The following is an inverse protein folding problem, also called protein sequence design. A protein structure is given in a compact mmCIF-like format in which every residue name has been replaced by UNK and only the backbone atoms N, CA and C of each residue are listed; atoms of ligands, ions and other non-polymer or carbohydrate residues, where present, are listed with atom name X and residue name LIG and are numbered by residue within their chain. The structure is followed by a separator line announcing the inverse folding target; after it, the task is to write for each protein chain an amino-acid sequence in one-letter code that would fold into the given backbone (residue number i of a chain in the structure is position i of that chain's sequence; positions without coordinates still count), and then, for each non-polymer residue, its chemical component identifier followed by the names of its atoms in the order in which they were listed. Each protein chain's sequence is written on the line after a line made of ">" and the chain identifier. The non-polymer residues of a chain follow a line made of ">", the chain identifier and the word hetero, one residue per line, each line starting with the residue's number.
data_IF_880363330811
#
_entry.id   IF_880363330811
#
_cell.length_a   1.000
_cell.length_b   1.000
_cell.length_c   1.000
_cell.angle_alpha   90.00
_cell.angle_beta   90.00
_cell.angle_gamma   90.00
#
_symmetry.space_group_name_H-M   'P 1'
#
loop_
_entity.id
_entity.type
_entity.pdbx_description
1 polymer ?
#
# COMPACT_ATOMS: atom_id res chain seq x y z
N UNK A 1 -10.29 -41.81 -46.58
CA UNK A 1 -10.29 -40.62 -45.65
C UNK A 1 -10.46 -41.12 -44.18
N UNK A 2 -9.34 -41.11 -43.56
CA UNK A 2 -9.28 -41.93 -42.43
C UNK A 2 -8.80 -40.81 -41.54
N UNK A 3 -9.45 -40.06 -40.22
CA UNK A 3 -9.02 -39.22 -39.55
C UNK A 3 -7.51 -39.68 -38.85
N UNK A 4 -6.52 -39.49 -38.68
CA UNK A 4 -5.26 -39.04 -37.92
C UNK A 4 -5.54 -38.25 -36.53
N UNK A 5 -6.42 -39.25 -35.85
CA UNK A 5 -5.97 -39.21 -34.50
C UNK A 5 -4.74 -39.30 -33.80
N UNK A 6 -3.85 -37.81 -33.56
CA UNK A 6 -2.78 -37.85 -33.37
C UNK A 6 -2.82 -38.22 -31.61
N UNK A 7 -2.55 -39.27 -31.59
CA UNK A 7 -2.85 -40.08 -30.25
C UNK A 7 -0.90 -39.30 -29.51
N UNK A 8 -1.47 -38.06 -28.60
CA UNK A 8 -0.77 -38.02 -27.49
C UNK A 8 0.06 -38.49 -27.09
N UNK A 9 1.60 -39.32 -26.75
CA UNK A 9 1.66 -40.25 -26.11
C UNK A 9 2.40 -39.60 -25.00
N UNK A 10 3.10 -40.00 -23.43
CA UNK A 10 3.80 -38.80 -22.44
C UNK A 10 3.83 -38.09 -22.34
N UNK A 11 4.63 -37.27 -21.64
CA UNK A 11 4.81 -35.71 -21.58
C UNK A 11 3.63 -35.02 -22.40
N UNK A 12 2.83 -35.36 -23.21
CA UNK A 12 2.43 -34.59 -24.32
C UNK A 12 0.98 -34.64 -23.56
N UNK A 13 0.71 -35.29 -22.93
CA UNK A 13 -0.67 -35.77 -22.18
C UNK A 13 -0.98 -34.69 -21.07
N UNK A 14 -0.05 -34.15 -20.58
CA UNK A 14 -0.05 -33.03 -19.29
C UNK A 14 -0.85 -31.63 -20.06
N UNK A 15 -1.53 -31.67 -18.77
CA UNK A 15 -2.23 -30.29 -19.11
C UNK A 15 -1.44 -29.29 -19.44
N UNK A 16 -2.21 -27.60 -19.84
CA UNK A 16 -1.46 -26.30 -20.19
C UNK A 16 -0.52 -26.21 -19.09
N UNK A 17 -1.34 -26.17 -17.89
CA UNK A 17 -1.15 -25.54 -16.75
C UNK A 17 0.38 -26.90 -16.24
N UNK A 18 0.41 -27.66 -16.28
CA UNK A 18 1.59 -28.40 -15.98
C UNK A 18 2.56 -28.44 -16.74
N UNK A 19 1.67 -28.54 -18.22
CA UNK A 19 2.99 -27.62 -19.64
C UNK A 19 3.95 -26.56 -19.27
N UNK A 20 3.28 -25.72 -18.25
CA UNK A 20 3.47 -24.04 -18.41
C UNK A 20 4.26 -24.40 -17.38
N UNK A 21 4.14 -25.21 -16.33
CA UNK A 21 5.21 -24.89 -14.85
C UNK A 21 6.31 -25.98 -15.42
N UNK A 22 6.31 -26.95 -15.92
CA UNK A 22 7.52 -27.76 -16.46
C UNK A 22 8.37 -26.69 -17.58
N UNK A 23 7.77 -25.99 -18.32
CA UNK A 23 8.54 -24.91 -19.34
C UNK A 23 8.93 -24.20 -18.38
N UNK A 24 8.58 -23.16 -17.31
CA UNK A 24 9.03 -22.45 -16.32
C UNK A 24 10.44 -22.87 -15.51
N UNK A 25 10.64 -24.38 -15.41
CA UNK A 25 12.14 -24.98 -14.92
C UNK A 25 12.94 -25.17 -16.07
N UNK A 26 12.75 -24.18 -16.86
CA UNK A 26 14.05 -24.73 -18.30
C UNK A 26 14.42 -23.38 -18.39
N UNK A 27 15.70 -23.52 -18.82
CA UNK A 27 16.20 -22.11 -19.21
C UNK A 27 15.61 -21.49 -20.37
N UNK A 28 16.21 -20.69 -20.86
CA UNK A 28 15.81 -20.28 -22.24
C UNK A 28 15.95 -20.85 -23.41
N UNK A 29 17.33 -21.36 -23.28
CA UNK A 29 17.88 -22.45 -24.54
C UNK A 29 17.35 -23.99 -24.52
N UNK A 30 17.19 -24.60 -23.14
CA UNK A 30 16.02 -25.88 -23.40
C UNK A 30 14.53 -25.93 -23.66
N UNK A 31 13.88 -24.32 -23.34
CA UNK A 31 12.96 -24.16 -23.72
C UNK A 31 12.99 -24.26 -25.15
N UNK A 32 13.49 -23.41 -25.77
CA UNK A 32 13.87 -23.28 -27.31
C UNK A 32 13.51 -24.94 -28.01
N UNK A 33 14.76 -25.72 -27.19
CA UNK A 33 14.97 -27.07 -27.28
C UNK A 33 14.02 -27.69 -27.70
N UNK A 34 13.30 -27.54 -26.41
CA UNK A 34 11.59 -28.15 -25.95
C UNK A 34 10.99 -28.24 -27.48
N UNK A 35 10.73 -26.60 -27.71
CA UNK A 35 9.96 -26.34 -28.59
C UNK A 35 10.03 -27.08 -30.09
N UNK A 36 11.00 -27.09 -30.55
CA UNK A 36 11.89 -27.39 -31.42
C UNK A 36 11.70 -29.57 -31.54
N UNK A 37 11.02 -30.17 -30.79
CA UNK A 37 11.17 -31.46 -30.43
C UNK A 37 10.26 -32.03 -31.05
N UNK A 38 8.77 -31.25 -31.19
CA UNK A 38 7.52 -31.86 -31.80
C UNK A 38 6.90 -30.75 -32.00
N UNK A 39 5.67 -30.95 -33.23
CA UNK A 39 4.74 -30.01 -33.54
C UNK A 39 3.98 -29.84 -32.78
N UNK A 40 3.65 -30.34 -31.13
CA UNK A 40 2.95 -29.85 -30.19
C UNK A 40 3.38 -29.12 -29.47
N UNK A 41 4.63 -29.41 -28.55
CA UNK A 41 5.64 -28.43 -27.93
C UNK A 41 5.60 -27.09 -28.89
N UNK A 42 6.59 -27.44 -30.27
CA UNK A 42 6.08 -26.02 -31.19
C UNK A 42 4.51 -25.26 -30.96
N UNK A 43 4.20 -25.91 -31.34
CA UNK A 43 2.41 -24.94 -31.37
C UNK A 43 2.30 -24.48 -29.82
N UNK A 44 2.35 -25.38 -29.00
CA UNK A 44 2.24 -24.73 -26.97
C UNK A 44 2.94 -23.81 -27.12
N UNK A 45 4.43 -23.86 -27.22
CA UNK A 45 5.35 -23.28 -26.83
C UNK A 45 5.43 -21.47 -27.48
N UNK A 46 5.71 -21.88 -29.51
CA UNK A 46 5.66 -20.25 -29.69
C UNK A 46 4.31 -19.54 -30.40
N UNK A 47 3.10 -20.03 -30.21
CA UNK A 47 2.08 -19.46 -30.58
C UNK A 47 0.73 -19.21 -28.90
N UNK A 48 1.80 -19.65 -28.31
CA UNK A 48 0.64 -18.99 -27.05
C UNK A 48 1.71 -18.32 -26.46
N UNK A 49 0.63 -16.63 -26.38
CA UNK A 49 1.68 -15.85 -25.99
C UNK A 49 1.44 -16.06 -24.17
N UNK A 50 0.70 -16.58 -23.43
CA UNK A 50 0.77 -17.06 -21.86
C UNK A 50 1.84 -17.26 -21.37
N UNK A 51 2.77 -18.02 -22.27
CA UNK A 51 4.11 -18.97 -21.98
C UNK A 51 5.10 -17.91 -21.78
N UNK A 52 5.03 -17.48 -22.99
CA UNK A 52 5.98 -15.78 -22.80
C UNK A 52 5.74 -14.64 -22.00
N UNK A 53 4.59 -14.50 -21.40
CA UNK A 53 4.05 -13.78 -20.06
C UNK A 53 5.12 -14.56 -19.20
N UNK A 54 4.51 -15.48 -18.94
CA UNK A 54 5.54 -16.11 -17.50
C UNK A 54 7.06 -16.16 -17.70
N UNK A 55 7.83 -16.24 -18.91
CA UNK A 55 8.94 -16.49 -18.96
C UNK A 55 10.01 -15.14 -19.20
N UNK A 56 8.59 -13.72 -19.02
CA UNK A 56 9.42 -12.70 -19.13
C UNK A 56 9.22 -11.96 -17.56
N UNK A 57 8.07 -12.72 -16.59
CA UNK A 57 8.17 -12.31 -15.35
C UNK A 57 9.34 -13.41 -14.86
N UNK A 58 9.21 -14.54 -14.89
CA UNK A 58 10.32 -15.17 -14.46
C UNK A 58 12.05 -14.60 -14.87
N UNK A 59 12.26 -14.36 -16.24
CA UNK A 59 13.76 -14.26 -16.32
C UNK A 59 13.92 -12.61 -16.20
N UNK A 60 12.79 -11.90 -16.36
CA UNK A 60 13.59 -10.20 -15.68
C UNK A 60 13.00 -9.46 -15.00
N UNK A 61 11.95 -10.53 -14.17
CA UNK A 61 10.70 -9.77 -13.15
C UNK A 61 9.81 -9.12 -13.59
N UNK A 62 9.18 -9.18 -14.80
CA UNK A 62 8.13 -7.72 -15.62
C UNK A 62 6.81 -8.65 -15.83
N UNK A 63 5.76 -8.08 -15.38
CA UNK A 63 4.38 -8.31 -15.12
C UNK A 63 3.36 -7.36 -16.13
N UNK A 64 4.00 -6.39 -16.26
CA UNK A 64 3.17 -5.68 -17.02
C UNK A 64 3.78 -5.30 -18.74
N UNK A 65 2.48 -4.66 -19.28
CA UNK A 65 2.97 -4.95 -20.77
C UNK A 65 1.65 -3.60 -21.05
N UNK A 66 2.36 -2.39 -21.71
CA UNK A 66 0.87 -1.84 -22.85
C UNK A 66 -0.20 -2.68 -23.09
N UNK A 67 -1.23 -2.42 -23.30
CA UNK A 67 -2.35 -3.20 -23.67
C UNK A 67 -2.72 -2.68 -25.44
N UNK A 68 -2.48 -1.07 -25.57
CA UNK A 68 -3.04 -0.30 -26.77
C UNK A 68 -2.07 -0.68 -28.11
N UNK A 69 -1.01 -1.43 -27.94
CA UNK A 69 -0.41 -2.18 -29.02
C UNK A 69 -0.26 -3.21 -29.15
N UNK A 70 -0.60 -3.96 -30.94
CA UNK A 70 -1.02 -5.68 -30.95
C UNK A 70 0.50 -6.51 -30.52
N UNK A 71 1.58 -5.41 -29.74
CA UNK A 71 2.89 -6.37 -29.27
C UNK A 71 2.57 -7.36 -28.91
N UNK A 72 3.04 -9.19 -28.84
CA UNK A 72 3.17 -9.92 -27.83
C UNK A 72 3.94 -9.79 -27.50
N UNK A 73 3.52 -11.00 -26.30
CA UNK A 73 4.50 -11.10 -25.06
C UNK A 73 5.61 -12.04 -25.17
N UNK A 74 5.90 -12.46 -26.58
CA UNK A 74 6.74 -13.00 -27.26
C UNK A 74 7.71 -12.43 -27.98
N UNK A 75 6.99 -11.45 -28.62
CA UNK A 75 7.87 -10.08 -29.14
C UNK A 75 8.14 -9.26 -28.44
N UNK A 76 8.20 -8.97 -27.51
CA UNK A 76 8.76 -8.18 -25.90
C UNK A 76 9.57 -9.17 -24.83
N UNK A 77 9.44 -10.44 -25.33
CA UNK A 77 10.82 -11.26 -24.80
C UNK A 77 11.95 -10.91 -25.46
N UNK A 78 11.50 -11.35 -27.00
CA UNK A 78 13.20 -11.19 -27.67
C UNK A 78 13.72 -9.70 -27.44
N UNK A 79 12.67 -8.85 -27.83
CA UNK A 79 13.27 -7.70 -27.42
C UNK A 79 14.36 -7.60 -25.83
N UNK A 80 13.81 -7.85 -25.21
CA UNK A 80 14.11 -7.99 -23.54
C UNK A 80 15.96 -9.00 -23.93
N UNK A 81 15.71 -10.10 -24.54
CA UNK A 81 16.35 -10.88 -24.30
C UNK A 81 17.67 -10.56 -25.61
N UNK A 82 17.36 -9.62 -26.67
CA UNK A 82 18.30 -9.18 -27.48
C UNK A 82 18.65 -7.54 -27.45
N UNK A 83 17.98 -7.12 -26.27
CA UNK A 83 18.26 -5.34 -26.04
C UNK A 83 18.02 -4.39 -26.59
N UNK A 84 16.59 -4.84 -27.76
CA UNK A 84 16.33 -3.76 -28.86
C UNK A 84 16.04 -2.68 -28.10
N UNK A 85 15.33 -2.89 -27.05
CA UNK A 85 14.25 -1.67 -26.37
C UNK A 85 15.25 -1.91 -24.60
N UNK A 86 14.87 -0.22 -24.11
CA UNK A 86 15.72 -0.23 -22.28
C UNK A 86 15.02 -1.21 -22.11
N UNK A 87 15.90 -2.23 -21.13
CA UNK A 87 15.03 -2.89 -19.78
C UNK A 87 14.39 -2.33 -18.99
N UNK A 88 13.32 -2.68 -19.02
CA UNK A 88 12.34 -2.42 -17.94
C UNK A 88 12.41 -2.64 -16.01
N UNK A 89 11.98 -1.78 -15.50
CA UNK A 89 12.18 -1.77 -14.11
C UNK A 89 11.87 -3.22 -13.48
N UNK A 90 12.13 -4.19 -13.05
CA UNK A 90 11.32 -5.24 -12.50
C UNK A 90 10.56 -4.63 -11.32
N UNK A 91 11.05 -3.72 -10.69
CA UNK A 91 10.54 -3.71 -8.91
C UNK A 91 8.91 -3.01 -9.13
N UNK A 92 8.61 -1.87 -10.40
CA UNK A 92 7.52 -1.54 -11.20
C UNK A 92 6.88 -2.74 -10.96
N UNK A 93 6.39 -3.96 -11.34
CA UNK A 93 5.42 -4.91 -11.49
C UNK A 93 5.59 -5.41 -10.01
N UNK A 94 5.67 -4.91 -8.61
CA UNK A 94 4.94 -5.02 -7.23
C UNK A 94 4.01 -4.02 -6.81
N UNK A 95 4.01 -2.62 -8.01
CA UNK A 95 3.58 -1.38 -8.09
C UNK A 95 1.97 -2.34 -8.16
N UNK A 96 1.01 -1.50 -7.53
CA UNK A 96 -0.43 -1.78 -7.77
C UNK A 96 -0.96 -0.78 -8.63
N UNK A 97 -1.89 -1.18 -9.84
CA UNK A 97 -2.10 -0.01 -10.73
C UNK A 97 -2.81 1.07 -9.89
N UNK A 98 -3.72 0.44 -8.93
CA UNK A 98 -4.56 1.50 -8.54
C UNK A 98 -4.25 1.88 -6.70
N UNK A 99 -3.44 2.52 -6.89
CA UNK A 99 -3.08 3.20 -5.10
C UNK A 99 -4.40 3.71 -4.33
N UNK A 100 -3.80 3.29 -2.88
CA UNK A 100 -4.65 3.34 -2.25
C UNK A 100 -5.16 4.52 -1.23
N UNK A 101 -6.48 4.74 -1.38
CA UNK A 101 -7.16 6.16 -1.61
C UNK A 101 -6.28 7.12 0.03
N UNK A 102 -5.43 5.98 0.64
CA UNK A 102 -4.74 6.85 1.70
C UNK A 102 -3.37 7.90 0.92
N UNK A 103 -2.85 6.66 -0.37
CA UNK A 103 -1.81 7.13 -0.87
C UNK A 103 -2.25 8.74 -1.91
N UNK A 104 -3.43 8.49 -1.92
CA UNK A 104 -3.84 9.59 -3.19
C UNK A 104 -4.06 10.91 -2.05
N UNK A 105 -4.76 11.04 -0.74
CA UNK A 105 -4.95 12.23 0.00
C UNK A 105 -4.16 12.67 0.18
N UNK A 106 -2.62 11.48 1.13
CA UNK A 106 -1.19 11.97 1.22
C UNK A 106 -0.49 12.95 0.56
N UNK A 107 -0.42 12.44 -0.94
CA UNK A 107 -0.52 12.57 -2.35
C UNK A 107 -0.43 14.42 -2.62
N UNK A 108 -1.89 14.46 -2.29
CA UNK A 108 -2.71 15.70 -2.68
C UNK A 108 -2.58 16.46 -1.79
N UNK A 109 -2.57 16.43 -0.26
CA UNK A 109 -2.16 17.45 1.03
C UNK A 109 -0.83 17.79 0.66
N UNK A 110 0.03 16.48 0.55
CA UNK A 110 1.63 17.13 0.36
C UNK A 110 2.42 18.12 -0.36
N UNK A 111 0.99 18.32 -1.78
CA UNK A 111 1.10 19.26 -3.25
C UNK A 111 0.98 20.56 -3.03
N UNK A 112 -0.40 20.36 -1.72
CA UNK A 112 -0.95 21.88 -1.10
C UNK A 112 -0.56 22.71 0.20
N UNK A 113 0.06 21.97 0.95
CA UNK A 113 0.53 22.34 2.64
C UNK A 113 2.44 21.92 2.29
N UNK A 114 2.59 23.18 2.99
CA UNK A 114 4.06 22.06 3.62
C UNK A 114 4.37 20.79 3.91
N UNK A 115 5.38 20.27 3.30
CA UNK A 115 5.40 18.82 3.44
C UNK A 115 5.58 18.09 4.93
N UNK A 116 5.18 16.79 4.76
CA UNK A 116 4.69 16.13 6.37
C UNK A 116 6.19 15.77 6.55
N UNK A 117 6.64 15.46 8.01
CA UNK A 117 7.73 15.21 8.58
C UNK A 117 8.16 13.94 8.42
N UNK A 118 9.03 13.41 7.97
CA UNK A 118 10.03 11.94 7.96
C UNK A 118 9.52 10.75 8.99
N UNK A 119 8.70 10.06 8.54
CA UNK A 119 8.17 8.86 9.22
C UNK A 119 9.21 7.72 10.09
N UNK A 120 10.29 8.09 9.91
CA UNK A 120 11.85 7.52 10.34
C UNK A 120 12.02 8.46 11.49
N UNK A 121 12.92 9.47 10.97
CA UNK A 121 13.12 10.48 11.56
C UNK A 121 12.95 11.57 12.42
N UNK A 122 11.57 11.77 12.01
CA UNK A 122 10.80 12.63 12.28
C UNK A 122 11.27 14.12 12.63
N UNK A 123 12.57 14.55 12.02
CA UNK A 123 13.09 15.93 11.51
C UNK A 123 13.14 16.35 10.61
N UNK A 124 13.46 15.64 10.18
CA UNK A 124 13.48 16.13 8.51
C UNK A 124 12.32 16.17 7.17
N UNK A 125 11.94 16.74 6.36
CA UNK A 125 10.63 16.76 6.35
C UNK A 125 10.68 15.19 5.02
N UNK A 126 9.87 15.11 4.85
CA UNK A 126 9.28 14.02 3.81
C UNK A 126 9.65 14.44 2.50
N UNK A 127 10.11 13.76 1.41
CA UNK A 127 10.65 13.87 0.36
C UNK A 127 9.97 12.75 -0.57
N UNK A 128 9.48 11.33 -0.03
CA UNK A 128 9.18 10.43 -1.02
C UNK A 128 8.25 9.61 -0.37
N UNK A 129 7.22 9.11 -1.12
CA UNK A 129 5.82 8.69 -0.71
C UNK A 129 6.36 7.04 -1.04
N UNK A 130 6.11 5.90 -0.21
CA UNK A 130 6.91 4.55 -0.86
C UNK A 130 5.66 4.15 -1.35
N UNK A 131 5.77 3.18 -2.63
CA UNK A 131 4.84 2.58 -3.69
C UNK A 131 4.71 1.07 -3.21
N UNK A 132 5.21 1.15 -1.68
CA UNK A 132 4.34 -0.23 -1.41
C UNK A 132 2.87 -0.58 -0.70
N UNK A 133 2.84 -1.39 -1.80
CA UNK A 133 0.77 -1.52 -1.40
C UNK A 133 0.40 -2.05 -0.02
N UNK A 134 1.13 -2.07 0.77
CA UNK A 134 1.05 -2.61 2.20
C UNK A 134 1.09 -1.20 3.41
N UNK A 135 2.25 -0.12 3.00
CA UNK A 135 2.77 0.83 3.44
C UNK A 135 2.14 2.24 3.01
N UNK A 136 1.76 3.22 4.09
CA UNK A 136 1.49 4.39 3.68
C UNK A 136 2.88 5.54 3.83
N UNK A 137 4.40 4.94 4.34
CA UNK A 137 5.18 5.65 4.77
C UNK A 137 6.09 6.65 3.94
N UNK A 138 6.20 7.59 4.91
CA UNK A 138 6.61 9.14 3.99
C UNK A 138 8.34 8.76 4.58
N UNK A 139 9.03 9.33 3.39
CA UNK A 139 10.50 9.56 4.04
C UNK A 139 11.30 10.25 3.36
N UNK A 140 12.23 10.71 4.21
CA UNK A 140 12.95 12.07 4.12
C UNK A 140 14.31 11.21 3.00
N UNK A 141 15.49 11.99 2.43
CA UNK A 141 15.95 11.57 1.19
C UNK A 141 17.47 10.64 2.30
N UNK A 142 17.12 10.95 3.53
CA UNK A 142 18.56 9.84 4.25
C UNK A 142 17.87 8.49 4.46
N UNK A 143 16.86 8.73 5.34
CA UNK A 143 15.66 7.97 5.93
C UNK A 143 15.77 7.01 4.36
N UNK A 144 15.12 7.20 3.20
CA UNK A 144 14.58 6.28 2.28
C UNK A 144 16.04 5.44 1.58
N UNK A 145 17.50 6.37 2.03
CA UNK A 145 18.13 4.92 1.40
C UNK A 145 19.13 4.10 2.60
N UNK A 146 18.53 4.37 3.81
CA UNK A 146 18.86 3.47 4.96
C UNK A 146 17.93 2.11 4.73
N UNK A 147 18.37 1.19 4.14
CA UNK A 147 17.78 -0.29 3.95
C UNK A 147 17.48 -0.48 5.60
N UNK A 148 16.21 0.41 6.02
CA UNK A 148 15.85 -0.15 7.73
C UNK A 148 15.36 -1.92 7.39
N UNK A 149 15.49 -2.82 8.38
CA UNK A 149 15.56 -4.30 8.52
C UNK A 149 14.51 -5.01 7.70
N UNK A 150 13.18 -4.21 7.58
CA UNK A 150 12.68 -4.59 6.97
C UNK A 150 12.76 -4.60 5.25
N UNK A 151 12.57 -5.30 4.50
CA UNK A 151 13.05 -4.90 2.79
C UNK A 151 12.19 -4.11 2.52
N UNK A 152 12.99 -2.62 1.99
CA UNK A 152 12.87 -1.46 1.69
C UNK A 152 11.98 -1.54 -0.13
N UNK A 153 11.09 -1.47 0.12
CA UNK A 153 10.20 -1.37 -1.40
C UNK A 153 10.97 0.08 -2.08
N UNK A 154 11.69 -0.64 -3.16
CA UNK A 154 12.00 0.03 -3.70
C UNK A 154 11.90 1.15 -4.66
N UNK A 155 10.34 1.00 -4.92
CA UNK A 155 9.67 2.20 -5.96
C UNK A 155 9.23 3.65 -5.02
N UNK A 156 9.95 4.62 -4.89
CA UNK A 156 9.37 5.70 -4.87
C UNK A 156 9.00 6.61 -5.61
N UNK A 157 7.65 7.49 -5.13
CA UNK A 157 7.34 8.57 -5.43
C UNK A 157 7.77 9.72 -4.78
N UNK A 158 8.38 10.52 -5.50
CA UNK A 158 9.04 11.61 -4.82
C UNK A 158 8.20 12.94 -5.36
N UNK A 159 7.13 13.62 -3.81
CA UNK A 159 5.94 14.32 -3.55
C UNK A 159 6.41 15.45 -4.61
N UNK A 160 7.45 16.24 -4.60
CA UNK A 160 7.56 17.58 -5.02
C UNK A 160 7.15 17.79 -6.71
N UNK A 161 8.04 16.69 -7.26
CA UNK A 161 7.83 16.53 -8.64
C UNK A 161 6.46 15.77 -9.10
N UNK A 162 6.24 14.73 -8.69
CA UNK A 162 5.06 13.82 -8.90
C UNK A 162 5.94 12.30 -9.91
N UNK A 163 7.57 12.50 -9.71
CA UNK A 163 8.12 11.46 -10.13
C UNK A 163 8.20 10.14 -9.61
N UNK A 164 8.38 8.85 -10.23
CA UNK A 164 8.78 7.37 -9.81
C UNK A 164 9.99 7.43 -10.14
N UNK A 165 10.69 6.90 -8.43
CA UNK A 165 12.10 7.25 -8.86
C UNK A 165 12.07 5.09 -8.70
N UNK A 166 12.94 4.34 -9.05
CA UNK A 166 13.67 2.98 -8.60
C UNK A 166 14.38 3.27 -7.92
N UNK A 167 14.98 3.19 -6.69
CA UNK A 167 16.17 3.34 -5.54
C UNK A 167 16.80 2.34 -5.19
N UNK A 168 16.43 0.89 -5.99
CA UNK A 168 17.46 -0.40 -6.11
C UNK A 168 18.71 -0.18 -6.66
N UNK A 169 19.67 -0.62 -6.01
CA UNK A 169 21.42 -0.60 -6.21
C UNK A 169 21.52 -0.72 -8.24
N UNK A 170 20.28 -1.81 -8.48
CA UNK A 170 20.64 -2.18 -9.77
C UNK A 170 19.55 -1.06 -11.01
N UNK A 171 18.99 -0.63 -10.49
CA UNK A 171 17.92 0.48 -11.42
C UNK A 171 18.62 1.95 -10.88
N UNK A 172 18.53 2.37 -9.62
CA UNK A 172 18.77 3.76 -9.32
C UNK A 172 18.62 5.12 -10.32
N UNK A 173 17.21 4.77 -10.91
CA UNK A 173 16.94 5.87 -11.85
C UNK A 173 15.09 6.28 -11.87
N UNK A 174 14.92 7.44 -12.57
CA UNK A 174 13.75 7.55 -12.87
C UNK A 174 13.25 6.88 -13.45
N UNK A 175 11.58 6.25 -13.30
CA UNK A 175 10.94 5.73 -14.44
C UNK A 175 9.73 6.17 -14.87
N UNK A 176 9.71 5.50 -15.98
CA UNK A 176 8.93 6.12 -17.35
C UNK A 176 8.88 7.70 -17.86
N UNK A 177 10.77 8.37 -17.70
CA UNK A 177 11.48 9.04 -18.74
C UNK A 177 10.72 8.85 -19.91
N UNK A 178 11.10 9.31 -20.98
CA UNK A 178 11.42 9.99 -22.29
C UNK A 178 12.24 8.52 -22.82
N UNK A 179 13.29 8.55 -21.89
CA UNK A 179 14.53 7.27 -22.44
C UNK A 179 13.81 5.65 -21.85
N UNK A 180 13.14 5.89 -21.06
CA UNK A 180 12.34 4.31 -20.79
C UNK A 180 11.60 3.52 -21.87
N UNK A 181 11.48 2.25 -21.39
CA UNK A 181 10.63 1.34 -22.60
C UNK A 181 9.32 1.85 -22.29
N UNK A 182 8.70 2.11 -23.76
CA UNK A 182 7.18 2.26 -23.87
C UNK A 182 6.35 1.61 -22.39
N UNK A 183 6.84 0.30 -22.78
CA UNK A 183 5.90 -0.23 -21.75
C UNK A 183 6.22 0.42 -20.17
N UNK A 184 7.16 0.64 -19.93
CA UNK A 184 7.31 0.96 -18.21
C UNK A 184 6.87 2.36 -18.30
N UNK A 185 6.87 3.44 -19.29
CA UNK A 185 6.12 4.19 -19.66
C UNK A 185 4.70 4.21 -19.39
N UNK A 186 4.22 3.46 -19.70
CA UNK A 186 2.42 2.84 -19.63
C UNK A 186 1.91 2.71 -17.97
N UNK A 187 3.03 1.81 -17.75
CA UNK A 187 2.45 1.42 -16.51
C UNK A 187 2.86 2.67 -15.89
N UNK A 188 3.47 3.65 -15.20
CA UNK A 188 4.04 4.84 -14.45
C UNK A 188 2.92 5.87 -14.86
N UNK A 189 2.61 6.03 -16.00
CA UNK A 189 1.57 6.75 -16.15
C UNK A 189 0.15 6.58 -16.12
N UNK A 190 -0.35 5.42 -15.82
CA UNK A 190 -1.48 4.42 -15.95
C UNK A 190 -1.09 4.73 -13.68
N UNK A 191 -0.34 4.09 -12.96
CA UNK A 191 0.12 4.35 -11.16
C UNK A 191 -0.11 6.00 -11.40
N UNK A 192 0.43 7.14 -12.16
CA UNK A 192 0.21 8.41 -11.46
C UNK A 192 -0.75 9.18 -11.85
N UNK A 193 -1.85 8.27 -12.85
CA UNK A 193 -2.68 9.00 -13.34
C UNK A 193 -4.14 9.08 -12.45
N UNK A 194 -4.11 7.10 -12.31
CA UNK A 194 -4.91 7.18 -10.75
C UNK A 194 -4.40 7.39 -9.43
N UNK A 195 -3.32 8.05 -9.17
CA UNK A 195 -3.05 8.67 -8.27
C UNK A 195 -3.50 10.51 -8.05
N UNK A 196 -3.47 10.61 -9.22
CA UNK A 196 -4.29 12.03 -9.39
C UNK A 196 -5.80 12.18 -9.34
N UNK A 197 -6.52 11.17 -10.32
CA UNK A 197 -7.65 11.31 -10.45
C UNK A 197 -8.39 10.76 -9.29
N UNK A 198 -9.62 11.94 -8.80
CA UNK A 198 -10.68 12.10 -8.06
C UNK A 198 -11.88 11.16 -8.77
N UNK A 199 -12.00 9.87 -7.72
CA UNK A 199 -12.98 8.74 -8.56
C UNK A 199 -14.13 9.01 -7.71
N UNK A 200 -14.69 10.36 -8.61
CA UNK A 200 -16.16 10.77 -8.06
C UNK A 200 -16.81 9.84 -7.40
N UNK A 201 -17.32 9.63 -6.39
CA UNK A 201 -17.77 8.49 -5.56
C UNK A 201 -17.17 7.61 -4.51
N UNK A 202 -15.93 7.75 -4.91
CA UNK A 202 -15.20 7.10 -3.58
C UNK A 202 -14.73 8.05 -2.47
N UNK A 203 -14.86 8.76 -2.26
CA UNK A 203 -14.91 9.75 -1.19
C UNK A 203 -16.16 9.53 0.03
N UNK A 204 -17.19 9.90 -0.79
CA UNK A 204 -18.24 9.89 -0.39
C UNK A 204 -19.14 8.15 -0.43
N UNK A 205 -18.47 7.21 -0.56
CA UNK A 205 -18.53 5.68 0.01
C UNK A 205 -17.57 5.76 1.25
N UNK A 206 -16.43 5.92 1.27
CA UNK A 206 -15.75 6.03 2.22
C UNK A 206 -16.69 6.67 3.19
N UNK A 207 -16.97 7.62 3.34
CA UNK A 207 -17.40 8.56 4.56
C UNK A 207 -18.64 7.98 4.54
N UNK A 208 -19.70 7.47 4.02
CA UNK A 208 -20.59 6.23 4.25
C UNK A 208 -20.27 5.54 5.09
N UNK A 209 -19.18 4.47 4.62
CA UNK A 209 -18.68 3.03 5.46
C UNK A 209 -18.02 3.83 6.90
N UNK A 210 -17.37 5.08 6.91
CA UNK A 210 -17.11 5.06 8.45
C UNK A 210 -18.24 5.77 9.79
N UNK A 211 -18.64 6.19 8.41
CA UNK A 211 -20.14 6.52 9.39
C UNK A 211 -20.81 5.55 10.23
N UNK A 212 -21.42 4.81 8.81
CA UNK A 212 -22.16 2.86 9.78
C UNK A 212 -20.90 2.75 10.34
N UNK A 213 -19.30 2.86 10.27
CA UNK A 213 -17.99 2.21 11.69
C UNK A 213 -18.63 2.74 12.68
N UNK A 214 -18.23 3.91 12.67
CA UNK A 214 -18.81 4.63 14.23
C UNK A 214 -20.11 5.10 14.90
N UNK A 215 -21.10 4.58 14.42
CA UNK A 215 -22.21 4.19 14.53
C UNK A 215 -22.23 2.68 15.39
N UNK A 216 -21.80 1.86 15.04
CA UNK A 216 -21.84 0.84 15.30
C UNK A 216 -21.05 0.57 16.84
N UNK A 217 -19.75 1.15 16.70
CA UNK A 217 -18.59 1.85 17.40
C UNK A 217 -19.37 2.28 18.84
N UNK A 218 -20.29 3.33 18.92
CA UNK A 218 -21.28 3.87 19.54
C UNK A 218 -22.62 3.08 20.25
N UNK A 219 -22.72 2.30 19.31
CA UNK A 219 -24.08 1.30 19.72
C UNK A 219 -23.58 0.15 20.25
N UNK A 220 -22.59 -0.40 19.92
CA UNK A 220 -22.22 -2.06 19.97
C UNK A 220 -20.71 -2.19 20.31
N UNK A 221 -20.29 -1.39 20.17
CA UNK A 221 -18.57 -1.45 21.11
C UNK A 221 -18.52 -2.09 22.63
N UNK A 222 -17.63 -3.75 22.18
CA UNK A 222 -17.40 -4.11 23.86
C UNK A 222 -16.24 -3.64 24.54
N UNK A 223 -16.78 -2.96 25.57
CA UNK A 223 -16.16 -2.30 26.57
C UNK A 223 -14.87 -3.47 26.92
N UNK A 224 -15.01 -4.58 27.03
CA UNK A 224 -13.48 -5.18 27.35
C UNK A 224 -12.94 -5.60 26.51
N UNK A 225 -12.74 -4.80 24.95
CA UNK A 225 -11.89 -4.67 24.49
C UNK A 225 -10.62 -3.51 24.53
N UNK A 226 -9.60 -4.01 24.32
CA UNK A 226 -8.39 -2.86 24.36
C UNK A 226 -8.71 -1.36 23.77
N UNK A 227 -8.54 -0.66 24.25
CA UNK A 227 -8.81 0.59 23.81
C UNK A 227 -7.34 1.62 23.38
N UNK A 228 -7.23 2.09 22.15
CA UNK A 228 -6.34 2.87 22.20
C UNK A 228 -6.42 3.89 22.08
N UNK A 229 -5.81 4.95 22.34
CA UNK A 229 -5.63 6.43 22.46
C UNK A 229 -5.14 7.14 20.89
N UNK A 230 -6.19 8.22 20.35
CA UNK A 230 -6.23 9.22 19.17
C UNK A 230 -5.95 10.49 19.37
N UNK A 231 -5.04 11.44 18.38
CA UNK A 231 -5.00 12.46 19.19
C UNK A 231 -6.16 13.54 18.77
N UNK A 232 -6.39 14.26 19.59
CA UNK A 232 -8.50 15.13 19.71
C UNK A 232 -8.26 14.93 18.46
N UNK A 233 -7.36 16.36 17.75
CA UNK A 233 -6.97 17.33 16.75
C UNK A 233 -7.39 16.66 15.41
N UNK A 234 -6.79 14.90 15.42
CA UNK A 234 -6.60 14.25 14.21
C UNK A 234 -8.51 13.71 14.73
N UNK A 235 -8.57 13.29 15.75
CA UNK A 235 -9.97 12.71 15.58
C UNK A 235 -11.57 13.76 15.33
N UNK A 236 -10.92 14.69 15.36
CA UNK A 236 -12.00 15.86 15.42
C UNK A 236 -12.29 16.36 13.18
N UNK A 237 -10.74 15.70 13.10
CA UNK A 237 -10.53 16.16 11.23
C UNK A 237 -11.43 14.88 10.83
N UNK A 238 -11.33 13.84 11.48
CA UNK A 238 -11.99 12.50 10.81
C UNK A 238 -13.11 12.35 11.33
N UNK A 239 -13.93 13.02 12.35
CA UNK A 239 -15.52 12.99 12.76
C UNK A 239 -16.23 14.18 11.76
N UNK A 240 -15.13 15.19 11.37
CA UNK A 240 -15.95 16.13 10.27
C UNK A 240 -15.77 15.17 9.06
N UNK A 241 -14.67 14.86 8.49
CA UNK A 241 -14.57 14.28 7.15
C UNK A 241 -15.74 12.97 7.23
N UNK A 242 -16.20 12.24 7.69
CA UNK A 242 -17.41 11.22 8.21
C UNK A 242 -18.99 12.37 7.73
N UNK A 243 -18.72 13.24 8.35
CA UNK A 243 -20.24 13.97 8.27
C UNK A 243 -20.25 15.27 7.01
N UNK A 244 -19.43 15.24 6.14
CA UNK A 244 -19.21 15.68 5.25
C UNK A 244 -19.19 17.46 5.55
N UNK A 245 -18.81 17.41 6.67
CA UNK A 245 -18.62 19.06 7.17
C UNK A 245 -17.58 19.60 7.63
N UNK A 246 -16.60 19.13 6.34
CA UNK A 246 -15.29 20.16 6.47
C UNK A 246 -14.01 20.03 5.48
N UNK A 247 -13.32 20.61 5.27
CA UNK A 247 -11.40 20.32 5.34
C UNK A 247 -10.93 20.58 6.45
N UNK A 248 -9.64 19.97 6.55
CA UNK A 248 -9.06 19.14 5.96
C UNK A 248 -9.00 17.95 5.85
N UNK A 249 -8.87 16.82 4.73
CA UNK A 249 -9.05 15.33 4.61
C UNK A 249 -7.92 14.91 5.55
N UNK A 250 -8.36 13.89 6.65
CA UNK A 250 -7.79 13.37 7.51
C UNK A 250 -6.53 12.49 6.89
N UNK A 251 -5.51 13.07 6.99
CA UNK A 251 -4.41 12.31 6.86
C UNK A 251 -3.57 10.94 7.88
N UNK A 252 -2.38 10.66 8.07
CA UNK A 252 -2.12 9.23 8.82
C UNK A 252 -2.52 10.09 10.37
N UNK A 253 -2.83 9.14 11.27
CA UNK A 253 -2.95 9.28 12.60
C UNK A 253 -1.41 9.78 13.06
N UNK A 254 -1.67 10.79 13.36
CA UNK A 254 0.07 11.69 14.28
C UNK A 254 -0.45 11.08 16.40
N UNK A 255 0.49 10.44 16.72
CA UNK A 255 0.18 10.74 17.82
C UNK A 255 1.30 11.62 18.68
N UNK A 256 2.10 12.27 18.22
CA UNK A 256 3.59 12.90 18.67
C UNK A 256 2.86 13.96 19.81
N UNK A 257 1.72 14.47 19.82
CA UNK A 257 1.67 14.99 20.90
C UNK A 257 0.74 14.44 22.26
N UNK A 258 0.76 13.06 22.25
CA UNK A 258 0.59 12.30 23.28
C UNK A 258 1.56 11.92 23.89
N UNK A 259 3.02 11.96 23.26
CA UNK A 259 4.32 11.75 23.54
C UNK A 259 5.11 12.68 23.86
N UNK A 260 6.08 12.09 25.25
CA UNK A 260 7.02 13.13 25.74
C UNK A 260 8.21 12.80 24.86
N UNK A 261 9.27 13.78 25.02
CA UNK A 261 10.52 13.66 24.05
C UNK A 261 11.23 12.27 23.85
N UNK A 262 10.93 11.63 24.86
CA UNK A 262 11.58 10.43 25.19
C UNK A 262 10.65 9.13 24.26
N UNK A 263 9.24 9.22 23.55
CA UNK A 263 8.28 8.41 22.80
C UNK A 263 7.57 7.61 23.64
N UNK A 264 7.55 7.90 25.43
CA UNK A 264 6.34 7.41 26.43
C UNK A 264 5.29 8.34 26.07
N UNK A 265 4.46 7.72 26.61
CA UNK A 265 3.37 8.74 26.60
C UNK A 265 3.16 9.58 28.01
N UNK A 266 2.92 10.90 27.97
CA UNK A 266 2.78 11.81 28.80
C UNK A 266 1.95 11.42 29.95
N UNK A 267 2.12 11.38 30.85
CA UNK A 267 0.49 10.85 31.89
C UNK A 267 0.16 12.13 31.82
N UNK A 268 0.80 13.68 31.72
CA UNK A 268 -0.43 14.84 32.11
C UNK A 268 -1.29 14.72 31.14
N UNK A 269 -1.62 14.34 29.79
CA UNK A 269 -2.90 14.55 29.11
C UNK A 269 -4.02 14.00 29.73
N UNK A 270 -5.16 14.69 29.39
CA UNK A 270 -6.21 14.34 29.42
C UNK A 270 -7.09 13.47 28.78
N UNK A 271 -8.06 13.16 29.34
CA UNK A 271 -8.79 12.03 28.54
C UNK A 271 -10.05 12.05 28.30
N UNK A 272 -11.28 11.90 27.79
CA UNK A 272 -12.54 11.86 28.08
C UNK A 272 -13.09 10.59 29.24
N UNK A 273 -13.93 10.73 29.65
CA UNK A 273 -14.69 9.97 31.07
C UNK A 273 -15.96 9.69 30.64
N UNK A 274 -16.55 10.27 29.74
CA UNK A 274 -17.98 10.05 29.53
C UNK A 274 -18.37 9.90 27.83
N UNK A 275 -17.91 8.41 27.40
CA UNK A 275 -17.92 8.54 25.84
C UNK A 275 -19.40 9.16 25.19
N UNK A 276 -20.45 9.03 25.96
CA UNK A 276 -21.61 10.01 25.18
C UNK A 276 -21.60 11.94 24.83
N UNK A 277 -20.42 12.21 25.86
CA UNK A 277 -20.34 13.57 26.73
C UNK A 277 -19.39 14.13 25.45
N UNK A 278 -19.47 15.45 24.92
CA UNK A 278 -18.37 16.17 24.40
C UNK A 278 -17.54 16.77 25.34
N UNK A 279 -15.98 16.43 25.23
CA UNK A 279 -14.68 16.67 26.18
C UNK A 279 -14.44 17.47 25.38
N UNK A 280 -14.35 18.49 25.27
CA UNK A 280 -13.43 19.66 24.20
C UNK A 280 -12.00 19.94 25.03
N UNK A 281 -11.67 19.43 26.36
CA UNK A 281 -10.65 19.90 26.65
C UNK A 281 -9.56 18.56 27.20
N UNK A 282 -9.69 17.62 26.28
CA UNK A 282 -9.17 16.61 25.94
C UNK A 282 -8.20 16.53 25.31
N UNK A 283 -6.95 15.49 25.04
CA UNK A 283 -5.80 15.70 24.28
C UNK A 283 -6.07 14.51 23.69
N UNK A 284 -6.69 13.26 24.07
CA UNK A 284 -6.90 12.60 23.05
C UNK A 284 -8.53 12.12 23.38
N UNK A 285 -8.86 11.57 22.21
CA UNK A 285 -9.38 10.91 22.23
C UNK A 285 -9.79 9.34 22.44
N UNK A 286 -10.75 8.12 23.33
CA UNK A 286 -10.73 6.77 23.30
C UNK A 286 -11.20 5.91 22.40
N UNK A 287 -10.88 5.11 21.72
CA UNK A 287 -10.89 4.46 20.66
C UNK A 287 -11.13 2.74 21.01
N UNK A 288 -12.39 2.12 20.87
CA UNK A 288 -11.80 0.36 20.73
C UNK A 288 -10.49 -0.20 19.78
N UNK A 289 -10.35 -1.14 19.57
CA UNK A 289 -9.13 -2.16 19.46
C UNK A 289 -10.00 -2.32 17.95
N UNK A 290 -11.05 -2.42 18.01
CA UNK A 290 -11.69 -2.62 16.56
C UNK A 290 -11.71 -1.65 15.21
N UNK A 291 -12.36 -0.32 16.20
CA UNK A 291 -12.21 0.78 15.26
C UNK A 291 -10.61 1.21 15.22
N UNK A 292 -9.59 0.95 16.18
CA UNK A 292 -7.99 1.39 16.06
C UNK A 292 -7.52 0.10 14.52
N UNK A 293 -7.86 -0.66 14.80
CA UNK A 293 -7.45 -1.49 13.91
C UNK A 293 -7.86 -1.57 12.35
N UNK A 294 -9.20 -0.61 11.97
CA UNK A 294 -9.81 0.07 10.71
C UNK A 294 -9.03 1.15 10.83
N UNK A 295 -8.71 2.34 11.49
CA UNK A 295 -8.13 3.25 11.41
C UNK A 295 -6.62 3.05 10.85
N UNK A 296 -6.22 2.43 11.60
CA UNK A 296 -4.48 2.26 11.34
C UNK A 296 -4.37 1.39 9.66
N UNK A 297 -5.29 0.60 9.65
CA UNK A 297 -5.19 0.28 8.34
C UNK A 297 -5.72 1.51 7.32
N UNK A 298 -6.94 2.23 7.13
CA UNK A 298 -7.15 2.83 6.47
C UNK A 298 -6.65 4.22 6.34
N UNK A 299 -5.47 4.72 7.06
CA UNK A 299 -5.15 5.94 7.69
C UNK A 299 -3.56 5.57 7.70
N UNK A 300 -3.04 4.60 8.23
CA UNK A 300 -1.63 4.84 8.66
C UNK A 300 -1.57 5.53 9.73
N UNK A 301 -0.11 5.01 10.26
CA UNK A 301 0.32 5.81 12.02
C UNK A 301 1.34 6.31 11.53
N UNK A 302 1.56 7.55 11.76
CA UNK A 302 3.08 8.07 12.32
C UNK A 302 3.71 8.60 13.74
N UNK A 303 4.57 7.61 13.63
CA UNK A 303 5.18 7.03 15.00
C UNK A 303 4.65 5.94 15.83
N UNK A 304 4.44 6.35 17.47
CA UNK A 304 4.13 5.07 17.73
C UNK A 304 2.58 5.31 18.36
N UNK A 305 1.61 4.02 18.49
CA UNK A 305 0.29 4.00 19.02
C UNK A 305 0.47 3.51 20.33
N UNK A 306 -0.49 4.80 20.84
CA UNK A 306 -0.40 4.41 22.63
C UNK A 306 -2.04 3.36 22.86
N UNK A 307 -1.91 2.54 24.22
CA UNK A 307 -2.88 1.89 24.46
C UNK A 307 -3.11 1.94 25.78
N UNK A 308 -4.21 1.02 26.36
CA UNK A 308 -4.02 0.56 28.10
C UNK A 308 -2.91 -0.45 27.96
N UNK A 309 -1.82 -1.14 27.83
CA UNK A 309 -0.62 -1.41 27.50
C UNK A 309 0.07 -0.35 27.79
N UNK A 310 0.30 0.35 27.65
CA UNK A 310 1.20 1.32 27.81
C UNK A 310 1.09 2.33 29.32
N UNK A 311 0.18 1.96 29.86
CA UNK A 311 -0.54 2.69 31.12
C UNK A 311 0.14 2.03 32.11
N UNK A 312 1.07 1.02 32.41
CA UNK A 312 1.49 -0.26 33.20
C UNK A 312 1.87 0.29 34.63
N UNK A 313 2.61 1.71 34.28
CA UNK A 313 3.48 2.15 34.95
C UNK A 313 2.73 3.10 36.16
N UNK A 314 3.07 3.54 37.63
CA UNK A 314 2.76 3.96 38.91
C UNK A 314 2.14 5.52 38.08
N UNK A 315 3.08 6.08 37.43
CA UNK A 315 2.53 7.59 36.79
C UNK A 315 1.56 7.75 36.09
N UNK A 316 0.91 6.71 35.48
CA UNK A 316 -0.20 6.72 34.61
C UNK A 316 -1.40 6.38 35.58
N UNK A 317 -1.85 6.42 36.94
CA UNK A 317 -2.61 5.76 37.36
C UNK A 317 -3.67 6.67 37.08
N UNK A 318 -3.88 7.80 36.53
CA UNK A 318 -5.12 9.09 36.48
C UNK A 318 -5.68 8.57 34.79
N UNK A 319 -4.34 8.13 34.36
CA UNK A 319 -4.96 7.85 32.74
C UNK A 319 -5.91 6.28 33.24
N UNK A 320 -5.38 5.53 33.69
CA UNK A 320 -6.16 4.31 34.11
C UNK A 320 -7.70 5.20 34.48
N UNK A 321 -7.56 5.45 35.21
CA UNK A 321 -8.58 5.74 35.45
C UNK A 321 -9.64 6.41 34.66
N UNK A 322 -9.21 7.06 34.22
CA UNK A 322 -10.10 7.74 32.83
C UNK A 322 -10.87 6.63 31.84
N UNK A 323 -9.54 5.36 31.79
CA UNK A 323 -10.29 4.71 30.73
C UNK A 323 -11.47 3.75 31.71
N UNK A 324 -11.13 3.59 32.68
CA UNK A 324 -12.44 2.75 33.14
C UNK A 324 -13.64 3.39 33.50
N UNK A 325 -13.71 4.73 33.74
CA UNK A 325 -14.36 5.56 33.82
C UNK A 325 -15.29 5.99 32.59
N UNK A 326 -14.52 5.99 31.44
CA UNK A 326 -15.24 5.78 30.12
C UNK A 326 -15.88 4.92 29.76
N UNK A 327 -14.87 3.53 29.89
CA UNK A 327 -15.53 2.27 29.88
C UNK A 327 -17.01 1.85 30.32
N UNK A 328 -16.79 2.23 31.82
CA UNK A 328 -18.01 2.21 33.00
C UNK A 328 -19.61 3.88 32.91
N UNK A 329 -19.09 4.09 31.96
CA UNK A 329 -20.22 5.61 31.53
C UNK A 329 -20.97 5.06 30.60
N UNK A 330 -21.07 3.51 30.16
CA UNK A 330 -22.03 3.37 29.39
C UNK A 330 -23.39 2.99 30.19
N UNK A 331 -22.89 2.49 31.16
CA UNK A 331 -23.65 2.15 32.52
C UNK A 331 -24.71 3.04 32.76
N UNK A 332 -24.51 4.31 32.84
CA UNK A 332 -25.05 5.52 32.92
C UNK A 332 -26.26 5.77 31.64
N UNK A 333 -26.06 5.55 30.60
CA UNK A 333 -26.75 5.49 29.36
C UNK A 333 -27.61 4.01 29.09
N UNK A 334 -28.79 3.49 29.64
CA UNK A 334 -29.07 2.32 29.16
C UNK A 334 -29.61 2.23 27.35
#
# INVERSE_FOLDING_TARGET
>A
MLNNHNQLYGIQRLSPELTIQLILLLNSRDVIALALTCKHFSDFILKNDSVFEHLVERDYGVNYKRPDVEESWKTFYIDQYTRKAPICCRHLSRVQDEPSETKRVIYRVAKQQPTMKCDFCHSEEAVYLTMNPFSESQACRSCVKVKTTEEPFPVQLEVATGNLWCLDDSCSRKLGDEESNLNEQYKVNMVLNNLKEEKEGSLDRRRKAEHQLYVQELRREDMKLKHYLVEKQWGRTWMLFRTREGSPLPTKISNQKLARSNGSLDPSIRLPVDKYRPAPETHADIVSEKLWLYLQKAYGVQGRSYSEDDLQYPEYARLRGYIDDFKTSILAYP
#
